data_IF_783075937137
#
_entry.id   IF_783075937137
#
_cell.length_a   1.000
_cell.length_b   1.000
_cell.length_c   1.000
_cell.angle_alpha   90.00
_cell.angle_beta   90.00
_cell.angle_gamma   90.00
#
_symmetry.space_group_name_H-M   'P 1'
#
loop_
_entity.id
_entity.type
_entity.pdbx_description
1 polymer ?
#
# COMPACT_ATOMS: atom_id res chain seq x y z
N UNK A 1 16.96 -6.39 -5.18
CA UNK A 1 16.20 -5.23 -4.88
C UNK A 1 15.11 -5.96 -4.55
N UNK A 2 13.80 -5.95 -3.37
CA UNK A 2 13.08 -6.31 -2.67
C UNK A 2 12.05 -6.81 -4.01
N UNK A 3 11.92 -8.53 -3.91
CA UNK A 3 10.93 -8.90 -5.25
C UNK A 3 9.30 -8.99 -5.20
N UNK A 4 8.65 -8.36 -3.71
CA UNK A 4 7.64 -9.14 -3.73
C UNK A 4 6.82 -7.69 -2.35
N UNK A 5 5.69 -7.70 -2.70
CA UNK A 5 5.07 -6.70 -2.38
C UNK A 5 4.66 -7.42 -0.87
N UNK A 6 4.84 -6.57 0.84
CA UNK A 6 4.38 -7.36 1.61
C UNK A 6 3.28 -7.41 2.35
N UNK A 7 2.50 -6.73 1.55
CA UNK A 7 0.74 -6.43 2.10
C UNK A 7 0.23 -7.69 2.60
N UNK A 8 -0.79 -7.86 3.10
CA UNK A 8 -1.70 -9.21 3.37
C UNK A 8 -2.35 -9.15 1.75
N UNK A 9 -2.51 -10.33 2.12
CA UNK A 9 -2.81 -11.50 0.63
C UNK A 9 -2.49 -10.72 -0.75
N UNK A 10 -1.90 -9.94 -1.04
CA UNK A 10 -1.18 -9.05 -2.26
C UNK A 10 0.18 -10.36 -2.64
N UNK A 11 -0.12 -10.62 -4.16
CA UNK A 11 0.66 -11.33 -4.99
C UNK A 11 1.31 -11.15 -6.01
N UNK A 12 1.07 -9.76 -5.66
CA UNK A 12 2.28 -8.86 -6.94
C UNK A 12 3.79 -8.60 -6.57
N UNK A 13 4.48 -8.79 -7.58
CA UNK A 13 5.63 -9.24 -7.49
C UNK A 13 6.42 -8.63 -8.45
N UNK A 14 8.17 -8.22 -8.18
CA UNK A 14 8.24 -6.86 -9.28
C UNK A 14 8.73 -7.55 -10.55
N UNK A 15 8.10 -7.43 -11.40
CA UNK A 15 8.65 -7.86 -12.55
C UNK A 15 8.55 -6.97 -13.95
N UNK A 16 8.39 -7.63 -15.11
CA UNK A 16 8.81 -6.22 -16.04
C UNK A 16 7.36 -6.18 -16.83
N UNK A 17 6.24 -7.05 -16.81
CA UNK A 17 4.86 -6.93 -17.07
C UNK A 17 4.17 -6.08 -15.94
N UNK A 18 4.20 -6.11 -14.67
CA UNK A 18 4.01 -5.08 -13.47
C UNK A 18 4.67 -3.81 -13.91
N UNK A 19 5.46 -3.76 -14.32
CA UNK A 19 6.17 -2.39 -14.46
C UNK A 19 5.94 -1.77 -15.48
N UNK A 20 5.39 -2.40 -16.71
CA UNK A 20 4.83 -1.88 -17.73
C UNK A 20 3.34 -1.70 -17.59
N UNK A 21 2.31 -2.03 -16.65
CA UNK A 21 1.12 -2.00 -16.49
C UNK A 21 1.35 -0.63 -15.52
N UNK A 22 2.54 0.07 -15.07
CA UNK A 22 2.20 1.47 -14.47
C UNK A 22 2.76 0.99 -13.26
N UNK A 23 3.23 -0.46 -11.99
CA UNK A 23 3.18 -0.65 -10.65
C UNK A 23 4.43 -0.45 -10.31
N UNK A 24 4.35 0.31 -9.40
CA UNK A 24 5.54 0.81 -8.64
C UNK A 24 5.91 0.11 -7.28
N UNK A 25 6.87 -0.15 -6.60
CA UNK A 25 7.10 -0.93 -5.54
C UNK A 25 7.77 0.53 -3.97
N UNK A 26 7.49 0.62 -3.75
CA UNK A 26 7.50 1.67 -2.39
C UNK A 26 7.99 0.98 -1.11
N UNK A 27 9.47 1.54 -1.07
CA UNK A 27 10.13 0.83 0.55
C UNK A 27 9.52 1.72 1.59
N UNK A 28 9.59 1.26 2.76
CA UNK A 28 9.42 1.52 4.03
C UNK A 28 9.99 3.39 4.16
N UNK A 29 9.35 3.92 4.91
CA UNK A 29 9.78 5.32 4.95
C UNK A 29 10.83 5.39 6.29
N UNK A 30 12.08 6.10 6.29
CA UNK A 30 13.01 5.98 7.05
C UNK A 30 12.91 6.68 8.50
N UNK A 31 11.60 7.90 8.14
CA UNK A 31 10.74 8.47 9.28
C UNK A 31 10.16 7.64 10.24
N UNK A 32 10.85 6.98 11.62
CA UNK A 32 10.69 6.27 12.18
C UNK A 32 8.84 6.34 12.27
N UNK A 33 8.27 7.58 12.34
CA UNK A 33 6.50 8.25 13.05
C UNK A 33 5.94 7.41 11.88
N UNK A 34 6.17 7.62 10.67
CA UNK A 34 5.26 7.11 9.13
C UNK A 34 5.60 5.51 9.32
N UNK A 35 6.63 5.03 9.18
CA UNK A 35 7.36 3.88 9.72
C UNK A 35 6.32 3.24 9.94
N UNK A 36 6.23 3.40 11.46
CA UNK A 36 5.15 2.55 12.42
C UNK A 36 3.78 2.46 12.31
N UNK A 37 3.50 3.40 11.33
CA UNK A 37 2.44 3.78 10.59
C UNK A 37 1.86 2.74 9.57
N UNK A 38 3.04 2.76 8.78
CA UNK A 38 2.32 1.87 7.45
C UNK A 38 2.91 0.08 8.68
N UNK A 39 3.41 0.02 9.37
CA UNK A 39 3.36 -1.10 10.15
C UNK A 39 2.30 -1.42 10.33
N UNK A 40 1.70 -0.62 11.36
CA UNK A 40 0.59 -0.55 12.15
C UNK A 40 -0.46 -1.00 10.78
N UNK A 41 -0.76 -0.59 9.33
CA UNK A 41 -1.68 -0.22 8.51
C UNK A 41 -1.97 -1.87 7.96
N UNK A 42 -0.61 -2.32 8.22
CA UNK A 42 -0.50 -3.93 7.83
C UNK A 42 -0.97 -5.06 8.76
N UNK A 43 -1.64 -4.47 9.84
CA UNK A 43 -2.44 -5.47 10.98
C UNK A 43 -1.79 -6.47 11.24
N UNK A 44 -0.77 -6.76 11.06
CA UNK A 44 0.62 -7.70 11.69
C UNK A 44 1.30 -7.84 13.19
N UNK A 45 0.59 -8.29 13.69
CA UNK A 45 0.66 -8.69 15.36
C UNK A 45 2.84 -8.94 15.20
N UNK A 46 3.15 -8.10 15.86
CA UNK A 46 4.66 -8.27 15.89
C UNK A 46 5.85 -8.16 14.58
N UNK A 47 4.68 -7.18 13.84
CA UNK A 47 5.47 -7.00 12.56
C UNK A 47 6.37 -5.75 12.44
N UNK A 48 7.85 -5.75 12.73
CA UNK A 48 9.01 -4.74 11.89
C UNK A 48 9.24 -4.81 10.77
N UNK A 49 9.28 -3.92 9.82
CA UNK A 49 9.64 -3.68 8.62
C UNK A 49 11.04 -3.65 8.76
N UNK A 50 11.33 -4.39 7.35
CA UNK A 50 12.77 -4.24 7.42
C UNK A 50 13.12 -3.72 5.89
N UNK A 51 14.21 -3.09 5.50
CA UNK A 51 14.62 -2.34 4.74
C UNK A 51 14.54 -2.78 3.73
N UNK A 52 14.29 -4.58 3.43
CA UNK A 52 14.28 -5.39 2.30
C UNK A 52 12.28 -5.62 1.84
N UNK A 53 11.58 -5.28 2.45
CA UNK A 53 10.09 -4.83 2.25
C UNK A 53 9.32 -3.79 1.40
N UNK A 54 8.51 -4.00 1.22
CA UNK A 54 8.16 -3.08 -0.25
C UNK A 54 6.36 -3.45 0.20
N UNK A 55 5.57 -2.49 -0.37
CA UNK A 55 4.33 -2.05 -0.99
C UNK A 55 3.94 -1.65 -2.46
N UNK A 56 3.63 -2.44 -3.02
CA UNK A 56 2.93 -2.19 -4.29
C UNK A 56 2.28 -0.89 -4.71
N UNK A 57 2.24 0.09 -5.64
CA UNK A 57 1.12 1.10 -5.61
C UNK A 57 -0.64 0.77 -5.27
N UNK A 58 -1.26 -0.34 -5.44
CA UNK A 58 -2.05 -0.97 -5.17
C UNK A 58 -2.70 -0.64 -3.66
N UNK A 59 -1.67 -0.27 -2.47
CA UNK A 59 -2.24 0.04 -1.03
C UNK A 59 -2.22 1.36 -1.08
N UNK A 60 -2.10 2.35 -2.09
CA UNK A 60 -1.85 3.48 -2.03
C UNK A 60 -3.26 4.21 -2.75
N UNK A 61 -4.02 5.16 -2.67
CA UNK A 61 -4.84 6.23 -3.41
C UNK A 61 -4.29 6.53 -4.45
N UNK A 62 -4.51 6.92 -5.51
CA UNK A 62 -4.09 7.51 -6.59
C UNK A 62 -3.48 8.95 -6.69
N UNK A 63 -4.31 9.50 -5.38
CA UNK A 63 -4.42 11.14 -5.35
C UNK A 63 -3.52 11.28 -4.37
N UNK A 64 -2.94 10.84 -3.84
CA UNK A 64 -1.72 10.57 -2.55
C UNK A 64 -0.26 10.12 -3.43
N UNK A 65 -0.18 10.31 -4.88
CA UNK A 65 0.98 10.15 -5.66
C UNK A 65 1.38 11.17 -6.09
N UNK A 66 2.57 11.76 -5.89
CA UNK A 66 2.90 13.47 -6.30
C UNK A 66 2.86 13.16 -8.03
N UNK A 67 2.23 13.80 -9.21
CA UNK A 67 2.09 13.90 -10.53
C UNK A 67 2.99 14.55 -11.03
N UNK A 68 3.75 15.56 -10.39
CA UNK A 68 4.52 16.51 -10.78
C UNK A 68 5.88 15.66 -11.73
N UNK A 69 6.10 14.68 -10.53
CA UNK A 69 7.63 14.31 -11.37
C UNK A 69 7.11 12.94 -12.30
N UNK A 70 8.71 13.03 -13.09
CA UNK A 70 8.35 11.76 -14.06
C UNK A 70 8.74 10.14 -13.19
N UNK A 71 8.99 10.46 -12.04
CA UNK A 71 8.65 9.74 -10.85
C UNK A 71 7.36 8.91 -10.10
N UNK A 72 6.71 8.43 -10.49
CA UNK A 72 5.82 8.00 -9.45
C UNK A 72 6.28 7.70 -7.92
N UNK A 73 6.38 9.17 -6.96
CA UNK A 73 6.25 8.60 -5.31
C UNK A 73 5.24 9.17 -4.83
N UNK A 74 5.24 8.81 -3.76
CA UNK A 74 3.99 9.08 -2.48
C UNK A 74 4.26 10.22 -1.79
N UNK A 75 3.60 11.43 -1.69
CA UNK A 75 3.60 12.63 -1.12
C UNK A 75 3.66 12.34 0.05
N UNK A 76 4.87 12.89 0.72
CA UNK A 76 4.92 13.48 2.30
C UNK A 76 4.09 12.77 3.62
N UNK A 77 4.01 11.89 4.11
CA UNK A 77 3.00 11.64 5.41
C UNK A 77 2.09 10.72 4.75
N UNK A 78 2.06 10.06 3.65
CA UNK A 78 1.09 9.05 2.98
C UNK A 78 1.32 7.38 3.90
N UNK A 79 0.06 7.36 4.15
CA UNK A 79 -0.02 5.93 4.90
C UNK A 79 -0.79 4.81 3.91
N UNK A 80 -0.37 3.52 3.87
CA UNK A 80 -1.11 2.69 3.00
C UNK A 80 -2.24 2.39 3.58
N UNK A 81 -3.67 2.40 3.08
CA UNK A 81 -5.38 2.57 3.71
C UNK A 81 -5.82 1.49 2.73
N UNK A 82 -5.38 0.73 1.27
CA UNK A 82 -5.61 -0.21 1.05
C UNK A 82 -5.58 -1.43 0.74
N UNK A 83 -6.21 -2.10 1.52
CA UNK A 83 -6.35 -3.40 1.37
C UNK A 83 -7.30 -4.40 1.54
N UNK A 84 -7.20 -5.79 1.41
CA UNK A 84 -7.89 -6.72 1.35
C UNK A 84 -8.14 -7.69 2.60
N UNK A 85 -8.35 -6.85 3.59
CA UNK A 85 -8.42 -7.67 5.01
C UNK A 85 -9.99 -8.51 5.50
N UNK A 86 -9.91 -9.61 5.84
CA UNK A 86 -10.60 -10.54 5.60
C UNK A 86 -11.99 -10.05 6.92
N UNK A 87 -12.94 -10.03 7.30
CA UNK A 87 -14.03 -9.43 7.74
C UNK A 87 -13.29 -9.42 9.13
N UNK A 88 -12.82 -10.59 9.63
CA UNK A 88 -12.71 -10.42 10.76
C UNK A 88 -11.24 -10.00 11.25
N UNK A 89 -10.29 -9.39 10.47
CA UNK A 89 -9.72 -8.45 10.80
C UNK A 89 -9.49 -6.81 10.31
N UNK A 90 -11.12 -6.77 9.45
CA UNK A 90 -11.86 -5.61 9.35
C UNK A 90 -12.22 -4.75 10.07
N UNK A 91 -11.70 -3.71 11.09
CA UNK A 91 -12.23 -2.48 11.49
C UNK A 91 -13.57 -2.49 10.24
N UNK A 92 -14.92 -2.71 10.87
CA UNK A 92 -16.38 -2.44 9.77
C UNK A 92 -16.04 -1.53 9.03
N UNK A 93 -16.23 -1.63 7.70
CA UNK A 93 -16.44 -0.63 7.29
C UNK A 93 -17.54 -0.42 6.81
N UNK A 94 -17.93 0.98 7.42
CA UNK A 94 -19.33 1.68 6.80
C UNK A 94 -19.89 1.55 5.41
N UNK A 95 -20.04 0.55 5.28
CA UNK A 95 -21.52 0.30 4.30
C UNK A 95 -21.30 1.59 3.04
N UNK A 96 -20.61 1.52 2.02
CA UNK A 96 -21.10 2.46 1.12
C UNK A 96 -21.87 1.60 0.04
N UNK A 97 -23.21 1.83 0.81
CA UNK A 97 -24.27 1.46 -0.20
C UNK A 97 -24.17 2.44 -1.68
N UNK A 98 -23.87 1.87 -2.73
CA UNK A 98 -24.17 2.28 -3.91
C UNK A 98 -25.49 2.09 -4.38
N UNK A 99 -26.47 2.99 -4.16
CA UNK A 99 -28.17 2.72 -4.51
C UNK A 99 -27.74 4.05 -5.77
N UNK A 100 -28.67 3.07 -6.91
CA UNK A 100 -29.53 4.11 -8.15
C UNK A 100 -27.88 4.40 -8.86
N UNK A 101 -28.66 4.40 -10.67
CA UNK A 101 -29.97 4.22 -11.55
C UNK A 101 -29.35 3.85 -12.53
N UNK A 102 -30.16 3.77 -13.77
CA UNK A 102 -31.54 4.31 -14.59
C UNK A 102 -32.47 2.99 -14.04
#
# INVERSE_FOLDING_TARGET
IPSHCTAYNCTLRRKIETSKLGMTFHRFPRDYGLRRKWEAALRREGFAANDGWVLCSDHFKLDEFDRDGQVCRLRPGVIPSVFNFPAHLGRVRARKTMTKQP
#
